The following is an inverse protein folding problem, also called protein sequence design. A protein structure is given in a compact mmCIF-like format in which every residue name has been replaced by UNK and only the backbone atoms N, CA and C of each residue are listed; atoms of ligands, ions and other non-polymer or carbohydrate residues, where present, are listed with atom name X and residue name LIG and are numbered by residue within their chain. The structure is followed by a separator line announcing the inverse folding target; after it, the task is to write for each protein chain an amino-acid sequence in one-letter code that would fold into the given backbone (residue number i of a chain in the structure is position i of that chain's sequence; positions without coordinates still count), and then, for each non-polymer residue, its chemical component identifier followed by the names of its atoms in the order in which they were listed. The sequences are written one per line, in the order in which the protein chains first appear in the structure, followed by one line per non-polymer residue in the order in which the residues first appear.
data_IF_047899690023
#
_entry.id   IF_047899690023
#
_cell.length_a   1.000
_cell.length_b   1.000
_cell.length_c   1.000
_cell.angle_alpha   90.00
_cell.angle_beta   90.00
_cell.angle_gamma   90.00
#
_symmetry.space_group_name_H-M   'P 1'
#
loop_
_entity.id
_entity.type
_entity.pdbx_description
1 polymer ?
#
# COMPACT_ATOMS: atom_id res chain seq x y z
N UNK A 1 18.02 -8.59 -9.61
CA UNK A 1 16.79 -9.22 -10.65
C UNK A 1 17.67 -10.65 -11.72
N UNK A 2 18.89 -10.34 -12.34
CA UNK A 2 19.35 -11.63 -12.58
C UNK A 2 19.24 -12.90 -11.64
N UNK A 3 20.08 -12.79 -10.39
CA UNK A 3 20.10 -13.69 -9.27
C UNK A 3 18.63 -14.01 -9.18
N UNK A 4 17.79 -13.44 -8.85
CA UNK A 4 16.13 -13.65 -8.71
C UNK A 4 15.61 -14.25 -9.98
N UNK A 5 15.86 -14.06 -11.48
CA UNK A 5 15.39 -14.86 -11.65
C UNK A 5 16.25 -16.20 -11.97
N UNK A 6 17.35 -16.41 -11.54
CA UNK A 6 17.66 -17.83 -11.71
C UNK A 6 17.36 -18.86 -10.28
N UNK A 7 16.89 -17.89 -9.72
CA UNK A 7 16.54 -18.81 -8.44
C UNK A 7 15.32 -18.76 -8.35
N UNK A 8 14.09 -18.64 -9.28
CA UNK A 8 12.73 -18.94 -9.31
C UNK A 8 12.69 -20.10 -10.98
N UNK A 9 13.76 -19.84 -11.35
CA UNK A 9 14.02 -21.05 -12.48
C UNK A 9 14.56 -22.44 -11.33
N UNK A 10 15.60 -21.96 -10.84
CA UNK A 10 15.92 -23.37 -10.33
C UNK A 10 15.08 -24.10 -9.23
N UNK A 11 13.98 -23.19 -8.97
CA UNK A 11 13.13 -23.37 -7.43
C UNK A 11 11.86 -23.92 -7.92
N UNK A 12 11.63 -23.84 -9.13
CA UNK A 12 10.35 -24.20 -10.24
C UNK A 12 10.85 -25.37 -10.87
N UNK A 13 12.15 -25.75 -11.28
CA UNK A 13 12.33 -26.90 -12.07
C UNK A 13 12.47 -28.35 -10.64
N UNK A 14 12.97 -27.85 -9.70
CA UNK A 14 13.85 -28.61 -8.40
C UNK A 14 12.25 -28.98 -7.97
N UNK A 15 11.20 -28.01 -7.51
CA UNK A 15 10.07 -28.34 -6.85
C UNK A 15 9.27 -29.25 -8.11
N UNK A 16 9.25 -29.07 -9.22
CA UNK A 16 8.15 -29.77 -9.83
C UNK A 16 8.98 -31.48 -10.21
N UNK A 17 10.35 -31.05 -10.19
CA UNK A 17 11.04 -32.78 -10.35
C UNK A 17 11.44 -33.58 -8.94
N UNK A 18 11.22 -32.70 -7.89
CA UNK A 18 11.00 -32.94 -6.65
C UNK A 18 9.94 -33.46 -5.72
N UNK A 19 8.57 -33.35 -6.64
CA UNK A 19 7.18 -33.26 -5.97
C UNK A 19 7.09 -32.54 -4.72
N UNK A 20 7.64 -31.33 -4.76
CA UNK A 20 7.72 -30.39 -3.54
C UNK A 20 7.02 -29.33 -3.86
N UNK A 21 5.51 -29.26 -3.10
CA UNK A 21 4.29 -28.34 -3.11
C UNK A 21 5.18 -27.21 -2.30
N UNK A 22 5.69 -27.17 -1.44
CA UNK A 22 6.34 -25.78 -0.68
C UNK A 22 7.27 -25.33 -1.66
N UNK A 23 8.26 -25.92 -2.27
CA UNK A 23 9.29 -25.54 -3.06
C UNK A 23 8.66 -25.09 -4.35
N UNK A 24 7.48 -25.28 -5.04
CA UNK A 24 6.62 -24.70 -5.94
C UNK A 24 6.31 -23.47 -5.63
N UNK A 25 5.46 -23.52 -4.56
CA UNK A 25 4.73 -22.61 -4.19
C UNK A 25 5.97 -20.83 -4.02
N UNK A 26 6.93 -21.67 -3.47
CA UNK A 26 7.94 -20.40 -2.90
C UNK A 26 8.50 -20.25 -4.40
N UNK A 27 8.28 -20.73 -5.66
CA UNK A 27 9.23 -20.62 -6.69
C UNK A 27 8.04 -19.39 -7.47
N UNK A 28 6.63 -19.85 -7.17
CA UNK A 28 5.55 -19.22 -8.03
C UNK A 28 5.40 -18.09 -7.05
N UNK A 29 5.70 -17.25 -6.06
CA UNK A 29 5.99 -16.14 -4.77
C UNK A 29 6.80 -15.45 -5.80
N UNK A 30 8.20 -16.28 -5.80
CA UNK A 30 9.36 -15.00 -5.94
C UNK A 30 9.32 -14.52 -7.69
N UNK A 31 8.57 -15.86 -8.95
CA UNK A 31 8.03 -14.96 -9.83
C UNK A 31 7.08 -13.86 -9.81
N UNK A 32 5.93 -13.76 -8.68
CA UNK A 32 4.93 -13.24 -8.83
C UNK A 32 5.97 -11.24 -8.29
N UNK A 33 6.67 -11.98 -7.35
CA UNK A 33 7.63 -10.65 -7.03
C UNK A 33 7.98 -10.08 -8.18
N UNK A 34 8.72 -10.94 -8.66
CA UNK A 34 9.40 -10.04 -10.42
C UNK A 34 8.80 -9.37 -11.55
N UNK A 35 7.65 -9.91 -11.43
CA UNK A 35 6.46 -9.36 -12.34
C UNK A 35 5.88 -7.89 -11.70
N UNK A 36 5.81 -8.33 -10.13
CA UNK A 36 5.23 -7.18 -9.26
C UNK A 36 5.81 -6.10 -9.22
N UNK A 37 7.24 -6.17 -9.16
CA UNK A 37 8.92 -5.10 -9.40
C UNK A 37 8.73 -4.22 -10.81
N UNK A 38 8.23 -5.20 -11.98
CA UNK A 38 8.24 -4.40 -13.09
C UNK A 38 6.88 -3.75 -13.31
N UNK A 39 5.65 -4.37 -12.65
CA UNK A 39 4.19 -3.56 -12.45
C UNK A 39 4.66 -2.00 -12.07
N UNK A 40 4.76 -2.13 -10.41
CA UNK A 40 5.20 -1.18 -9.54
C UNK A 40 6.21 -0.39 -10.39
N UNK A 41 7.52 -0.68 -10.66
CA UNK A 41 8.27 0.27 -11.71
C UNK A 41 7.69 1.07 -12.80
N UNK A 42 6.67 0.64 -13.54
CA UNK A 42 6.08 1.56 -14.28
C UNK A 42 4.70 1.86 -13.96
N UNK A 43 4.21 1.97 -13.08
CA UNK A 43 3.31 2.54 -12.23
C UNK A 43 3.73 3.96 -11.38
N UNK A 44 5.36 3.49 -10.98
CA UNK A 44 5.57 4.73 -10.38
C UNK A 44 6.14 5.70 -11.64
N UNK A 45 6.87 5.07 -12.97
CA UNK A 45 7.47 6.29 -14.06
C UNK A 45 6.18 6.81 -14.79
N UNK A 46 5.19 6.34 -14.58
CA UNK A 46 3.93 6.99 -15.11
C UNK A 46 3.18 7.66 -13.90
N UNK A 47 3.37 7.66 -12.64
CA UNK A 47 3.28 8.37 -11.41
C UNK A 47 3.96 9.57 -11.76
N UNK A 48 5.28 9.74 -11.74
CA UNK A 48 6.36 10.84 -12.07
C UNK A 48 6.04 11.70 -13.38
N UNK A 49 4.89 11.49 -13.80
CA UNK A 49 4.47 12.47 -15.38
C UNK A 49 3.83 13.73 -14.47
N UNK A 50 3.98 14.33 -15.24
CA UNK A 50 3.68 15.72 -14.92
C UNK A 50 2.45 15.78 -15.06
N UNK A 51 1.21 16.90 -14.99
CA UNK A 51 -0.21 17.11 -14.83
C UNK A 51 0.06 17.67 -16.76
N UNK A 52 -1.28 16.87 -17.56
CA UNK A 52 -1.58 17.24 -19.07
C UNK A 52 -3.11 17.97 -19.08
N UNK A 53 -3.61 17.85 -20.36
CA UNK A 53 -4.99 18.14 -20.18
C UNK A 53 -5.97 17.37 -20.12
N UNK A 54 -5.53 15.58 -20.29
CA UNK A 54 -6.93 14.49 -20.46
C UNK A 54 -6.12 14.70 -18.68
N UNK A 55 -5.08 14.63 -18.06
CA UNK A 55 -4.73 14.46 -16.10
C UNK A 55 -4.61 15.94 -15.63
N UNK A 56 -5.21 16.45 -15.51
CA UNK A 56 -5.19 17.97 -14.81
C UNK A 56 -4.77 18.32 -13.53
N UNK A 57 -4.96 17.04 -12.52
CA UNK A 57 -4.24 16.68 -11.34
C UNK A 57 -2.86 16.02 -11.41
N UNK A 58 -1.97 15.36 -12.63
CA UNK A 58 -0.88 14.91 -12.72
C UNK A 58 -1.79 13.11 -12.83
N UNK A 59 -0.46 12.45 -12.75
CA UNK A 59 -0.79 11.17 -13.38
C UNK A 59 -0.26 10.30 -11.76
N UNK A 60 -0.12 10.81 -10.79
CA UNK A 60 -0.15 10.38 -9.22
C UNK A 60 -0.55 9.02 -8.81
N UNK A 61 -1.85 8.88 -9.30
CA UNK A 61 -3.04 7.26 -8.98
C UNK A 61 -2.62 6.49 -10.02
N UNK A 62 -1.44 6.32 -10.65
CA UNK A 62 -1.17 5.17 -11.74
C UNK A 62 -0.27 4.38 -10.39
N UNK A 63 0.36 5.12 -9.51
CA UNK A 63 1.07 3.63 -8.36
C UNK A 63 -0.01 3.39 -7.39
N UNK A 64 -0.87 3.89 -6.95
CA UNK A 64 -2.00 3.04 -6.18
C UNK A 64 -2.49 2.04 -7.26
N UNK A 65 -3.20 2.35 -9.00
CA UNK A 65 -3.64 1.40 -9.04
C UNK A 65 -2.58 -0.02 -9.68
N UNK A 66 -1.55 0.76 -9.94
CA UNK A 66 -0.22 -0.70 -9.76
C UNK A 66 0.01 -1.39 -8.87
N UNK A 67 -0.12 -0.84 -7.66
CA UNK A 67 0.15 -1.68 -6.01
C UNK A 67 -1.46 -2.23 -5.90
N UNK A 68 -2.52 -2.23 -6.70
CA UNK A 68 -4.15 -2.63 -6.06
C UNK A 68 -3.69 -4.11 -7.49
N UNK A 69 -3.26 -3.70 -8.68
CA UNK A 69 -3.04 -5.10 -9.61
C UNK A 69 -2.44 -5.77 -8.70
N UNK A 70 -0.77 -5.82 -8.28
CA UNK A 70 0.15 -6.71 -7.91
C UNK A 70 -0.63 -7.07 -6.49
N UNK A 71 -1.34 -6.57 -5.70
CA UNK A 71 -1.48 -7.19 -4.59
C UNK A 71 -2.93 -8.34 -5.02
N UNK A 72 -3.89 -7.70 -5.82
CA UNK A 72 -4.75 -8.72 -6.43
C UNK A 72 -4.09 -10.21 -7.09
N UNK A 73 -2.97 -10.20 -7.59
CA UNK A 73 -2.49 -11.27 -8.45
C UNK A 73 -1.89 -11.68 -7.59
N UNK A 74 -1.13 -11.01 -6.17
CA UNK A 74 -0.80 -11.95 -5.10
C UNK A 74 -1.67 -12.83 -4.44
N UNK A 75 -2.79 -12.08 -3.74
CA UNK A 75 -4.03 -12.92 -3.55
C UNK A 75 -4.54 -13.66 -3.94
N UNK A 76 -4.63 -13.95 -5.48
CA UNK A 76 -5.35 -14.99 -6.85
C UNK A 76 -4.36 -16.14 -6.47
N UNK A 77 -2.72 -15.48 -6.42
CA UNK A 77 -1.66 -16.75 -5.99
C UNK A 77 -1.87 -17.65 -5.15
N UNK A 78 -1.91 -16.69 -3.55
CA UNK A 78 -2.81 -17.21 -2.57
C UNK A 78 -3.61 -18.02 -2.32
N UNK A 79 -4.59 -17.82 -3.05
CA UNK A 79 -5.67 -18.60 -3.00
C UNK A 79 -5.50 -20.10 -4.04
N UNK A 80 -5.00 -19.65 -4.80
CA UNK A 80 -4.16 -21.15 -5.84
C UNK A 80 -3.13 -21.57 -4.64
N UNK A 81 -2.36 -21.22 -4.48
CA UNK A 81 -1.93 -22.10 -3.74
C UNK A 81 -1.92 -23.10 -1.81
N UNK A 82 -3.07 -22.41 -1.38
CA UNK A 82 -4.18 -22.83 -0.19
C UNK A 82 -5.23 -23.86 -0.89
N UNK A 83 -5.50 -23.12 -1.93
CA UNK A 83 -6.41 -24.75 -2.82
C UNK A 83 -5.56 -25.51 -3.11
N UNK A 84 -4.42 -25.98 -3.77
CA UNK A 84 -3.74 -27.18 -4.18
C UNK A 84 -3.02 -27.63 -3.16
N UNK A 85 -2.39 -26.67 -1.66
CA UNK A 85 -2.40 -27.56 -0.11
C UNK A 85 -3.65 -27.89 0.42
N UNK A 86 -4.44 -27.66 0.45
CA UNK A 86 -6.23 -28.27 1.06
C UNK A 86 -5.90 -29.71 -0.05
N UNK A 87 -5.84 -29.95 -1.42
CA UNK A 87 -6.19 -31.14 -1.94
C UNK A 87 -4.95 -32.11 -2.01
N UNK A 88 -3.74 -31.72 -1.44
CA UNK A 88 -3.06 -32.46 -0.85
C UNK A 88 -3.19 -33.15 -0.08
N UNK A 89 -3.51 -32.39 1.00
CA UNK A 89 -3.23 -32.73 2.61
C UNK A 89 -4.27 -34.19 2.09
N UNK A 90 -5.21 -33.98 1.30
CA UNK A 90 -6.48 -35.06 1.63
C UNK A 90 -6.22 -36.17 0.60
N UNK A 91 -5.24 -36.22 -0.82
CA UNK A 91 -5.05 -37.12 -1.15
C UNK A 91 -3.89 -37.27 -1.36
N UNK A 92 -3.24 -38.97 -0.81
CA UNK A 92 -1.71 -39.61 -0.44
C UNK A 92 -1.04 -39.30 -1.64
N UNK A 93 0.08 -38.75 -1.34
CA UNK A 93 0.96 -37.61 -2.11
C UNK A 93 2.34 -38.47 -1.73
N UNK A 94 3.68 -38.52 -2.54
CA UNK A 94 4.84 -39.09 -2.01
C UNK A 94 5.09 -38.07 -1.44
N UNK A 95 6.22 -38.37 -0.83
CA UNK A 95 7.18 -37.36 0.00
C UNK A 95 8.06 -36.81 -0.54
N UNK A 96 8.19 -35.63 -0.58
CA UNK A 96 9.52 -34.88 -1.03
C UNK A 96 11.07 -34.93 -1.35
N UNK A 97 11.02 -35.31 -2.47
CA UNK A 97 12.79 -35.63 -2.77
C UNK A 97 13.53 -34.69 -1.82
N UNK A 98 14.31 -35.45 -0.95
CA UNK A 98 15.20 -34.74 -0.20
C UNK A 98 16.16 -33.83 -0.40
N UNK A 99 16.46 -33.67 -2.26
CA UNK A 99 17.25 -32.34 -2.81
C UNK A 99 16.83 -31.54 -2.61
N UNK A 100 15.41 -31.29 -2.51
CA UNK A 100 14.13 -30.17 -2.37
C UNK A 100 14.73 -28.96 -1.33
N UNK A 101 15.21 -29.85 -0.43
CA UNK A 101 15.64 -29.14 1.12
C UNK A 101 16.81 -28.57 0.78
N UNK A 102 17.85 -29.30 -0.25
CA UNK A 102 19.08 -28.47 -0.14
C UNK A 102 19.40 -27.54 -1.29
N UNK A 103 18.22 -27.30 -2.69
CA UNK A 103 17.93 -26.34 -3.23
C UNK A 103 17.24 -25.29 -2.07
N UNK A 104 16.25 -25.81 -1.45
CA UNK A 104 15.42 -24.69 -0.67
C UNK A 104 16.69 -24.06 0.55
N UNK A 105 17.48 -24.60 0.82
CA UNK A 105 18.36 -24.12 2.13
C UNK A 105 19.52 -23.13 1.44
N UNK A 106 20.23 -23.55 -0.10
CA UNK A 106 20.88 -22.57 -0.90
C UNK A 106 20.04 -21.15 -1.24
N UNK A 107 18.68 -21.46 -1.50
CA UNK A 107 17.83 -19.97 -1.78
C UNK A 107 18.08 -19.19 -0.37
N UNK A 108 17.89 -19.61 0.29
CA UNK A 108 17.87 -18.87 1.68
C UNK A 108 19.56 -18.00 2.14
N UNK A 109 20.60 -18.98 1.81
CA UNK A 109 21.70 -18.82 1.78
C UNK A 109 21.68 -18.04 1.01
N UNK A 110 21.38 -17.75 -0.28
CA UNK A 110 21.48 -16.52 -1.14
C UNK A 110 20.66 -15.21 -1.09
N UNK A 111 19.62 -15.65 -0.34
CA UNK A 111 18.55 -14.10 -0.38
C UNK A 111 19.39 -13.72 1.28
N UNK A 112 19.39 -14.49 2.67
CA UNK A 112 20.45 -13.77 3.00
C UNK A 112 21.54 -12.55 2.85
N UNK A 113 22.34 -13.42 1.86
CA UNK A 113 23.40 -12.98 1.43
C UNK A 113 23.33 -11.80 0.77
N UNK A 114 22.24 -12.15 0.04
CA UNK A 114 21.54 -10.93 -1.01
C UNK A 114 21.18 -9.59 0.05
N UNK A 115 20.63 -9.83 1.11
CA UNK A 115 19.97 -8.43 2.43
C UNK A 115 21.01 -8.32 2.90
N UNK A 116 22.30 -9.20 3.08
CA UNK A 116 23.19 -7.95 3.45
C UNK A 116 23.96 -7.46 2.77
N UNK A 117 24.59 -8.05 1.83
CA UNK A 117 25.07 -6.87 0.39
C UNK A 117 24.19 -5.72 0.46
N UNK A 118 22.71 -6.15 0.12
CA UNK A 118 22.08 -4.49 -0.17
C UNK A 118 21.88 -3.70 0.86
N UNK A 119 21.77 -4.12 1.65
CA UNK A 119 22.15 -3.37 3.36
C UNK A 119 23.10 -2.99 3.77
N UNK A 120 24.27 -3.31 3.15
CA UNK A 120 25.13 -2.26 3.22
C UNK A 120 25.80 -1.44 2.14
N UNK A 121 25.15 -1.57 1.41
CA UNK A 121 25.14 -0.77 0.33
C UNK A 121 24.04 0.58 0.61
N UNK A 122 22.86 -0.27 1.46
CA UNK A 122 21.92 0.79 1.71
C UNK A 122 22.53 1.83 2.63
N UNK A 123 23.36 1.49 3.43
CA UNK A 123 23.62 2.25 4.58
C UNK A 123 24.29 3.31 4.01
N UNK A 124 25.65 2.83 3.29
CA UNK A 124 26.66 3.93 2.47
C UNK A 124 25.78 4.72 1.52
N UNK A 125 24.52 4.51 0.91
CA UNK A 125 24.28 5.36 0.23
C UNK A 125 23.30 6.22 0.94
N UNK A 126 22.83 6.15 1.85
CA UNK A 126 21.21 6.66 3.17
C UNK A 126 19.91 6.64 2.32
N UNK A 127 19.81 5.93 1.64
CA UNK A 127 18.94 5.47 0.31
C UNK A 127 17.83 4.64 1.22
N UNK A 128 16.76 5.48 1.56
CA UNK A 128 15.64 4.67 1.93
C UNK A 128 14.96 3.52 1.46
N UNK A 129 15.11 3.61 0.00
CA UNK A 129 14.31 2.76 -1.21
C UNK A 129 15.16 1.40 -1.12
N UNK A 130 16.49 1.88 -0.95
CA UNK A 130 17.44 0.44 -1.18
C UNK A 130 17.13 -0.02 0.08
N UNK A 131 17.33 0.23 1.61
CA UNK A 131 16.93 -0.59 2.40
C UNK A 131 15.94 -1.47 2.39
N UNK A 132 14.26 -0.46 1.76
CA UNK A 132 13.49 -1.15 1.72
C UNK A 132 13.62 -2.38 1.06
N UNK A 133 13.99 -2.55 -0.20
CA UNK A 133 14.62 -3.44 -1.01
C UNK A 133 15.53 -4.68 -0.07
N UNK A 134 16.44 -4.28 1.08
CA UNK A 134 17.50 -5.09 1.85
C UNK A 134 16.52 -6.39 2.45
N UNK A 135 15.09 -5.54 2.97
CA UNK A 135 14.15 -6.14 3.68
C UNK A 135 13.30 -7.14 2.85
N UNK A 136 13.02 -6.40 1.99
CA UNK A 136 12.02 -7.44 1.04
C UNK A 136 13.10 -8.98 1.38
N UNK A 137 14.42 -8.67 0.66
CA UNK A 137 15.20 -10.02 0.25
C UNK A 137 14.88 -10.52 1.84
N UNK A 138 15.16 -10.07 2.94
CA UNK A 138 15.32 -10.70 4.37
C UNK A 138 13.61 -11.30 3.93
N UNK A 139 12.51 -10.67 3.95
CA UNK A 139 11.36 -11.10 4.00
C UNK A 139 11.06 -12.41 3.53
N UNK A 140 11.60 -12.83 2.10
CA UNK A 140 11.69 -13.74 1.50
C UNK A 140 12.00 -14.88 2.11
N UNK A 141 13.41 -14.94 2.23
CA UNK A 141 14.13 -15.78 2.96
C UNK A 141 13.38 -15.76 4.10
N UNK A 142 12.79 -15.76 4.84
CA UNK A 142 11.79 -16.12 6.07
C UNK A 142 11.12 -16.79 5.55
N UNK A 143 9.76 -16.37 4.75
CA UNK A 143 9.55 -17.25 3.92
C UNK A 143 9.38 -18.06 3.28
N UNK A 144 10.78 -18.80 2.57
CA UNK A 144 11.93 -20.06 2.34
C UNK A 144 12.08 -20.36 3.24
N UNK A 145 12.31 -20.10 4.58
CA UNK A 145 12.55 -20.61 6.38
C UNK A 145 11.90 -21.41 6.61
N UNK A 146 10.30 -21.17 6.57
CA UNK A 146 9.21 -21.24 6.79
C UNK A 146 9.21 -23.36 6.37
N UNK A 147 8.74 -22.68 4.65
CA UNK A 147 8.41 -24.03 3.85
C UNK A 147 10.16 -24.87 4.04
N UNK A 148 11.12 -24.66 3.79
CA UNK A 148 12.23 -25.40 4.65
C UNK A 148 11.90 -26.37 6.03
N UNK A 149 10.83 -26.02 6.85
CA UNK A 149 10.95 -26.46 8.12
C UNK A 149 10.09 -27.27 7.72
N UNK A 150 8.88 -26.89 6.71
CA UNK A 150 7.69 -28.19 6.07
C UNK A 150 8.68 -29.14 5.38
N UNK A 151 9.55 -29.32 4.74
CA UNK A 151 9.85 -29.95 4.01
C UNK A 151 10.97 -30.85 5.05
N UNK A 152 11.41 -30.21 5.92
CA UNK A 152 12.17 -30.92 6.94
C UNK A 152 11.59 -32.26 7.66
N UNK A 153 10.45 -31.19 8.56
CA UNK A 153 8.99 -32.29 8.83
C UNK A 153 9.01 -33.49 8.20
N UNK A 154 8.69 -33.41 6.78
CA UNK A 154 8.35 -34.20 6.15
C UNK A 154 9.34 -35.37 5.70
N UNK A 155 10.69 -34.78 5.55
CA UNK A 155 11.58 -35.90 5.30
C UNK A 155 12.22 -36.65 6.46
N UNK A 156 12.35 -36.03 7.70
CA UNK A 156 12.47 -36.67 8.84
C UNK A 156 11.41 -37.47 9.82
N UNK A 157 9.88 -37.28 9.54
CA UNK A 157 9.19 -37.62 9.71
C UNK A 157 8.80 -39.30 9.00
N UNK A 158 9.10 -39.15 7.66
CA UNK A 158 9.10 -40.20 6.91
C UNK A 158 7.36 -40.81 6.88
N UNK A 159 6.98 -42.18 6.11
CA UNK A 159 5.80 -42.43 6.03
C UNK A 159 4.65 -42.21 6.93
N UNK A 160 3.97 -41.22 6.67
CA UNK A 160 3.03 -40.66 6.95
C UNK A 160 3.02 -39.42 7.69
N UNK A 161 4.01 -38.36 7.61
CA UNK A 161 4.08 -37.00 7.24
C UNK A 161 4.43 -36.28 5.90
N UNK A 162 3.99 -36.95 5.08
CA UNK A 162 3.93 -36.62 3.48
C UNK A 162 3.24 -34.69 3.69
N UNK A 163 2.29 -34.82 4.41
CA UNK A 163 0.98 -33.87 4.59
C UNK A 163 2.02 -32.50 5.29
N UNK A 164 2.85 -32.37 5.52
CA UNK A 164 3.65 -31.45 6.68
C UNK A 164 4.27 -30.40 5.39
N UNK A 165 4.59 -30.94 4.44
CA UNK A 165 5.01 -29.85 3.30
C UNK A 165 3.48 -29.13 2.72
N UNK A 166 2.65 -29.78 2.98
CA UNK A 166 1.22 -28.69 2.36
C UNK A 166 0.58 -28.30 3.40
N UNK A 167 1.31 -28.54 5.06
CA UNK A 167 0.75 -27.80 5.92
C UNK A 167 1.47 -26.16 6.07
N UNK A 168 2.54 -26.65 5.50
CA UNK A 168 3.88 -25.60 5.39
C UNK A 168 3.40 -24.59 4.20
N UNK A 169 3.10 -24.86 3.16
CA UNK A 169 2.88 -24.50 1.99
C UNK A 169 1.05 -23.70 2.25
N UNK A 170 0.33 -24.17 3.00
CA UNK A 170 -0.97 -23.80 3.16
C UNK A 170 -0.42 -22.09 4.52
N UNK A 171 0.59 -22.37 5.60
CA UNK A 171 0.62 -21.53 6.41
C UNK A 171 0.99 -20.45 5.57
N UNK A 172 2.26 -20.84 4.60
CA UNK A 172 2.88 -19.64 3.32
C UNK A 172 1.59 -18.56 3.04
N UNK A 173 0.50 -19.80 2.18
CA UNK A 173 -0.67 -19.15 1.68
C UNK A 173 -1.06 -18.09 2.46
N UNK A 174 -1.31 -18.37 3.30
CA UNK A 174 -2.09 -17.32 4.72
C UNK A 174 -1.31 -16.04 4.69
N UNK A 175 -0.07 -16.52 5.23
CA UNK A 175 0.83 -15.06 5.15
C UNK A 175 0.84 -14.52 4.43
N UNK A 176 1.00 -14.88 2.87
CA UNK A 176 0.59 -14.34 1.61
C UNK A 176 -0.28 -13.33 1.24
N UNK A 177 -1.52 -14.33 1.77
CA UNK A 177 -2.75 -13.21 1.55
C UNK A 177 -2.85 -12.65 2.39
N UNK A 178 -2.23 -12.37 3.47
CA UNK A 178 -2.57 -11.92 4.90
C UNK A 178 -1.46 -9.85 4.17
N UNK A 179 -0.50 -10.53 3.63
CA UNK A 179 0.56 -9.59 3.24
C UNK A 179 -0.27 -8.76 1.70
N UNK A 180 -0.84 -9.90 1.00
CA UNK A 180 -1.43 -8.89 -0.13
C UNK A 180 -2.46 -8.70 0.12
N UNK A 181 -3.63 -8.86 1.18
CA UNK A 181 -5.07 -7.98 1.33
C UNK A 181 -4.23 -6.90 2.45
N UNK A 182 -3.42 -6.42 3.14
CA UNK A 182 -2.78 -5.51 3.89
C UNK A 182 -1.81 -4.31 2.82
N UNK A 183 -1.68 -4.81 1.60
CA UNK A 183 -0.83 -4.17 0.49
C UNK A 183 -2.62 -3.29 -0.30
N UNK A 184 -3.09 -3.95 -0.63
CA UNK A 184 -4.36 -3.88 -1.70
C UNK A 184 -5.17 -2.86 -0.56
N UNK A 185 -5.55 -2.79 0.71
CA UNK A 185 -5.93 -2.26 1.82
C UNK A 185 -5.58 -1.19 1.69
N UNK A 186 -4.34 -0.36 1.37
CA UNK A 186 -3.59 0.58 1.28
C UNK A 186 -3.66 1.38 0.14
N UNK A 187 -3.76 0.67 -0.76
CA UNK A 187 -3.61 1.03 -2.49
C UNK A 187 -5.08 1.52 -2.42
N UNK A 188 -6.27 0.79 -2.39
CA UNK A 188 -7.71 1.26 -2.16
C UNK A 188 -8.37 2.37 -1.42
N UNK A 189 -7.40 2.46 -0.25
CA UNK A 189 -7.63 3.56 0.35
C UNK A 189 -6.87 4.92 -0.17
N UNK A 190 -5.90 4.75 -0.71
CA UNK A 190 -5.31 5.98 -0.89
C UNK A 190 -5.85 6.46 -2.41
N UNK A 191 -6.85 4.93 -3.48
CA UNK A 191 -7.60 5.28 -4.38
C UNK A 191 -8.95 6.12 -4.20
N UNK A 192 -9.61 5.76 -2.83
CA UNK A 192 -10.36 6.41 -2.28
C UNK A 192 -10.66 7.47 -1.46
N UNK A 193 -9.11 8.28 -1.88
CA UNK A 193 -9.16 9.50 -1.48
C UNK A 193 -8.80 9.61 0.28
N UNK A 194 -8.42 8.65 1.02
CA UNK A 194 -8.72 8.45 2.36
C UNK A 194 -7.66 9.54 3.18
N UNK A 195 -8.12 10.09 4.30
CA UNK A 195 -7.00 10.93 5.26
C UNK A 195 -5.46 10.35 5.42
N UNK A 196 -5.01 11.10 5.14
CA UNK A 196 -3.18 10.33 5.17
C UNK A 196 -3.27 10.76 6.60
N UNK A 197 -1.45 10.38 7.64
CA UNK A 197 -1.36 10.39 8.57
C UNK A 197 -2.16 12.07 9.23
N UNK A 198 -2.71 11.86 10.44
CA UNK A 198 -3.84 12.45 11.79
C UNK A 198 -2.00 13.83 11.96
N UNK A 199 -0.79 13.02 12.20
CA UNK A 199 -0.06 14.14 12.59
C UNK A 199 0.35 14.95 11.21
N UNK A 200 0.17 14.92 9.80
CA UNK A 200 0.56 15.61 8.48
C UNK A 200 -0.82 16.55 8.95
N UNK A 201 -2.13 16.17 9.24
CA UNK A 201 -3.09 16.80 8.61
C UNK A 201 -2.91 18.30 10.43
N UNK A 202 -2.61 17.56 11.53
CA UNK A 202 -1.96 18.63 12.48
C UNK A 202 -1.15 19.74 12.37
N UNK A 203 -0.17 19.23 11.52
CA UNK A 203 0.98 20.43 11.11
C UNK A 203 0.65 21.05 10.15
N UNK A 204 -0.02 20.74 8.90
CA UNK A 204 -0.72 21.83 8.17
C UNK A 204 -1.73 23.16 8.73
N UNK A 205 -2.11 22.34 9.66
CA UNK A 205 -3.37 23.09 9.96
C UNK A 205 -2.44 24.24 11.16
N UNK A 206 -1.36 23.56 12.09
CA UNK A 206 -0.38 24.25 12.66
C UNK A 206 0.18 25.56 12.00
N UNK A 207 0.93 25.47 10.55
CA UNK A 207 1.28 25.95 9.79
C UNK A 207 0.20 27.24 9.28
N UNK A 208 -0.38 26.59 8.93
CA UNK A 208 -1.73 27.68 8.78
C UNK A 208 -2.08 28.83 9.62
N UNK A 209 -2.37 28.07 10.86
CA UNK A 209 -2.41 29.21 11.73
C UNK A 209 -1.81 30.40 12.34
N UNK A 210 0.12 29.91 11.94
CA UNK A 210 0.66 31.07 11.99
C UNK A 210 0.62 31.89 11.22
N UNK A 211 -0.18 32.06 10.07
CA UNK A 211 -0.26 33.08 9.30
C UNK A 211 -0.75 34.16 9.99
N UNK A 212 -0.61 35.68 9.84
CA UNK A 212 -1.59 36.81 10.23
C UNK A 212 -2.74 37.09 9.58
N UNK A 213 -3.67 37.15 9.77
CA UNK A 213 -5.11 37.53 10.09
C UNK A 213 -5.72 36.37 9.73
N UNK A 214 -5.61 35.19 10.08
CA UNK A 214 -5.86 34.02 10.23
C UNK A 214 -6.90 33.77 11.73
N UNK A 215 -8.16 33.60 11.69
CA UNK A 215 -9.07 33.00 12.89
C UNK A 215 -9.00 32.29 13.25
N UNK A 216 -9.48 31.14 12.50
CA UNK A 216 -9.22 29.64 12.66
C UNK A 216 -9.48 28.78 11.62
N UNK A 217 -9.15 27.52 11.55
CA UNK A 217 -9.60 26.54 10.20
C UNK A 217 -10.44 25.54 10.58
N UNK A 218 -11.54 25.86 9.50
CA UNK A 218 -12.86 25.25 10.50
C UNK A 218 -12.28 23.61 9.80
N UNK A 219 -12.22 23.11 8.38
CA UNK A 219 -11.94 22.10 7.82
C UNK A 219 -10.60 21.80 7.00
N UNK A 220 -9.92 20.86 7.34
CA UNK A 220 -8.65 21.14 6.59
C UNK A 220 -8.49 19.04 6.25
N UNK A 221 -8.64 18.92 4.91
CA UNK A 221 -8.87 17.80 4.00
C UNK A 221 -7.37 17.51 3.03
N UNK A 222 -6.56 16.77 3.35
CA UNK A 222 -5.74 15.93 2.65
C UNK A 222 -6.22 14.37 1.99
N UNK A 223 -5.51 14.75 0.74
CA UNK A 223 -5.63 13.63 -0.03
C UNK A 223 -4.07 12.94 -0.62
N UNK A 224 -4.02 11.89 -0.91
CA UNK A 224 -2.65 11.70 -1.30
C UNK A 224 -2.63 11.00 -3.18
N UNK A 225 -1.47 11.85 -3.70
CA UNK A 225 -1.65 11.77 -4.95
C UNK A 225 -0.27 11.32 -5.27
N UNK A 226 0.24 10.06 -5.34
CA UNK A 226 1.45 9.80 -5.84
C UNK A 226 2.83 10.40 -4.99
N UNK A 227 3.38 10.60 -4.97
CA UNK A 227 4.38 11.33 -3.73
C UNK A 227 4.24 12.32 -3.39
N UNK A 228 2.78 13.05 -3.63
CA UNK A 228 2.62 14.25 -3.23
C UNK A 228 1.05 14.14 -2.50
N UNK A 229 1.13 15.50 -1.63
CA UNK A 229 -0.05 15.83 -1.20
C UNK A 229 -0.88 17.14 -1.69
N UNK A 230 -2.23 17.09 -1.86
CA UNK A 230 -3.35 17.86 -2.25
C UNK A 230 -4.10 18.60 -0.62
N UNK A 231 -4.41 19.51 -0.70
CA UNK A 231 -4.71 19.96 0.52
C UNK A 231 -6.03 20.87 0.11
N UNK A 232 -7.27 20.92 0.88
CA UNK A 232 -8.37 21.33 0.83
C UNK A 232 -8.77 22.22 2.68
N UNK A 233 -8.67 23.59 2.24
CA UNK A 233 -8.87 23.80 3.72
C UNK A 233 -10.08 25.07 3.18
N UNK A 234 -10.21 25.16 4.67
CA UNK A 234 -11.53 26.52 4.86
C UNK A 234 -10.79 27.14 6.08
N UNK A 235 -11.04 28.30 5.87
CA UNK A 235 -9.88 29.28 6.37
C UNK A 235 -11.11 30.82 7.03
N UNK A 236 -11.18 30.50 8.22
CA UNK A 236 -12.04 31.71 8.33
C UNK A 236 -10.90 32.84 8.80
N UNK A 237 -11.40 34.12 8.67
CA UNK A 237 -10.87 35.62 8.63
C UNK A 237 -11.97 36.70 9.30
N UNK A 238 -11.72 37.89 9.34
CA UNK A 238 -12.58 38.74 9.97
C UNK A 238 -13.56 39.42 8.67
N UNK A 239 -15.02 38.86 8.86
CA UNK A 239 -15.96 39.32 8.04
C UNK A 239 -15.94 40.52 6.92
N UNK A 240 -15.65 41.45 7.89
CA UNK A 240 -15.35 42.95 7.67
C UNK A 240 -14.26 42.98 6.45
N UNK A 241 -13.59 42.27 6.32
CA UNK A 241 -12.36 42.19 5.55
C UNK A 241 -12.94 42.05 3.77
N UNK A 242 -11.94 42.52 2.90
CA UNK A 242 -12.48 42.71 1.46
C UNK A 242 -11.61 41.45 0.93
N UNK A 243 -12.44 41.49 -0.30
CA UNK A 243 -12.01 40.21 -1.39
C UNK A 243 -10.76 40.03 -1.72
N UNK A 244 -10.19 41.09 -1.96
CA UNK A 244 -8.98 41.25 -1.94
C UNK A 244 -7.70 40.87 -0.78
N UNK A 245 -8.11 41.21 0.20
CA UNK A 245 -7.10 41.01 1.43
C UNK A 245 -7.34 39.59 1.61
N UNK A 246 -8.73 39.07 1.73
CA UNK A 246 -8.61 37.66 2.38
C UNK A 246 -8.19 36.55 1.35
N UNK A 247 -8.42 37.03 -0.08
CA UNK A 247 -7.50 36.77 -1.00
C UNK A 247 -5.93 36.26 -1.05
N UNK A 248 -5.48 37.76 -0.11
CA UNK A 248 -4.23 37.57 0.10
C UNK A 248 -3.52 37.07 1.59
N UNK A 249 -4.35 37.07 1.73
CA UNK A 249 -4.34 35.63 3.46
C UNK A 249 -4.72 34.55 3.23
N UNK A 250 -5.28 34.17 1.56
CA UNK A 250 -5.35 32.88 1.22
C UNK A 250 -3.87 32.80 0.51
N UNK A 251 -3.47 33.55 0.25
CA UNK A 251 -2.09 33.34 -0.89
C UNK A 251 -1.14 33.11 0.21
N UNK A 252 -1.17 33.57 1.12
CA UNK A 252 0.11 33.52 2.37
C UNK A 252 -0.16 32.21 2.97
N UNK A 253 -1.10 31.71 3.35
CA UNK A 253 -2.06 30.48 3.97
C UNK A 253 -0.84 29.29 3.03
N UNK A 254 -1.35 29.44 1.79
CA UNK A 254 -1.16 28.39 0.42
C UNK A 254 0.72 28.24 0.57
N UNK A 255 1.19 29.72 0.23
CA UNK A 255 2.43 29.54 0.38
C UNK A 255 3.20 29.26 1.73
N UNK A 256 2.96 29.41 3.08
CA UNK A 256 3.46 29.19 4.12
C UNK A 256 3.41 27.72 4.18
N UNK A 257 2.22 26.67 3.79
CA UNK A 257 2.31 26.07 3.92
C UNK A 257 3.46 24.72 2.78
N UNK A 258 3.32 25.20 1.65
CA UNK A 258 4.48 24.42 0.93
C UNK A 258 6.03 24.78 1.08
N UNK A 259 6.00 26.16 1.74
CA UNK A 259 7.45 26.33 1.79
C UNK A 259 7.95 25.44 3.16
N UNK A 260 6.71 25.62 4.45
CA UNK A 260 7.28 24.28 5.48
C UNK A 260 7.27 22.79 4.92
N UNK A 261 6.65 22.53 3.87
CA UNK A 261 6.11 20.80 3.53
C UNK A 261 5.97 20.64 2.49
N UNK A 262 7.17 20.31 1.59
CA UNK A 262 8.02 20.48 0.08
C UNK A 262 6.67 18.92 -0.46
N UNK A 263 6.89 18.44 0.29
CA UNK A 263 5.66 17.23 0.10
C UNK A 263 4.18 17.63 -0.46
N UNK A 264 3.77 18.91 0.26
CA UNK A 264 2.66 19.31 -0.36
C UNK A 264 2.47 19.90 -1.80
N UNK A 265 1.79 19.64 -2.73
CA UNK A 265 1.54 19.51 -4.15
C UNK A 265 1.33 21.12 -4.15
N UNK A 266 -0.16 21.06 -3.71
CA UNK A 266 -0.88 22.48 -3.55
C UNK A 266 -2.26 22.46 -2.89
N UNK A 267 -2.49 23.60 -2.54
CA UNK A 267 -3.63 23.98 -1.26
C UNK A 267 -4.74 25.08 -2.00
N UNK A 268 -6.05 24.54 -1.64
CA UNK A 268 -6.75 25.12 -2.08
C UNK A 268 -7.62 25.42 -1.17
N UNK A 269 -7.97 26.64 -0.62
CA UNK A 269 -8.28 27.80 0.08
C UNK A 269 -9.67 28.37 0.17
N UNK A 270 -10.84 27.79 1.08
CA UNK A 270 -11.66 28.42 0.50
C UNK A 270 -11.97 29.41 2.28
N UNK A 271 -12.45 30.96 1.79
CA UNK A 271 -11.95 31.52 2.76
C UNK A 271 -13.87 31.48 3.24
N UNK A 272 -13.98 31.59 4.61
CA UNK A 272 -14.93 31.77 5.60
C UNK A 272 -14.77 32.78 6.50
N UNK A 273 -16.25 33.56 6.50
CA UNK A 273 -16.41 34.40 7.84
C UNK A 273 -16.00 34.05 9.21
N UNK A 274 -15.14 34.53 10.12
CA UNK A 274 -14.96 34.39 11.34
C UNK A 274 -16.21 34.35 12.40
N UNK A 275 -17.02 33.40 13.27
CA UNK A 275 -17.66 33.31 14.48
C UNK A 275 -19.47 33.21 12.88
N UNK A 276 -19.19 32.44 12.06
CA UNK A 276 -20.40 31.87 11.45
C UNK A 276 -20.84 30.42 11.93
N UNK A 277 -19.83 29.78 12.34
CA UNK A 277 -19.63 28.47 12.86
C UNK A 277 -21.64 27.75 13.34
N UNK A 278 -22.05 27.33 12.06
CA UNK A 278 -23.54 26.55 12.79
C UNK A 278 -25.10 27.27 12.17
N UNK A 279 -24.47 28.13 10.47
CA UNK A 279 -25.31 28.63 9.32
C UNK A 279 -25.28 27.28 8.29
N UNK A 280 -25.55 26.46 8.37
CA UNK A 280 -25.73 25.40 6.96
C UNK A 280 -27.07 25.83 6.05
N UNK A 281 -27.16 26.53 5.01
CA UNK A 281 -28.10 26.48 4.52
C UNK A 281 -29.11 25.39 3.95
N UNK A 282 -27.84 24.34 3.81
CA UNK A 282 -28.42 22.63 2.69
C UNK A 282 -29.31 21.92 3.89
N UNK A 283 -29.34 21.93 5.26
CA UNK A 283 -29.97 20.80 6.30
C UNK A 283 -31.30 21.19 6.72
N UNK A 284 -31.88 21.88 5.67
CA UNK A 284 -33.51 22.26 6.10
C UNK A 284 -34.11 21.83 4.73
N UNK A 285 -33.59 20.55 3.72
CA UNK A 285 -34.79 20.48 3.04
C UNK A 285 -35.16 18.36 3.40
N UNK A 286 -34.89 18.68 4.46
CA UNK A 286 -35.39 17.12 5.32
C UNK A 286 -36.42 17.16 6.01
N UNK A 287 -37.10 18.08 7.01
CA UNK A 287 -38.11 18.31 7.78
C UNK A 287 -39.18 18.88 7.49
N UNK A 288 -39.92 17.42 6.91
CA UNK A 288 -41.46 17.95 6.15
C UNK A 288 -42.47 18.46 7.52
N UNK A 289 -42.30 19.65 8.08
CA UNK A 289 -43.32 20.05 8.44
C UNK A 289 -44.16 20.33 8.03
N UNK A 290 -45.03 19.51 7.60
CA UNK A 290 -46.53 19.82 7.36
C UNK A 290 -47.14 20.48 8.15
N UNK A 291 -47.38 22.10 7.91
CA UNK A 291 -48.07 22.88 8.18
C UNK A 291 -49.74 22.74 7.61
N UNK A 292 -50.55 21.78 8.68
CA UNK A 292 -51.69 21.57 8.50
C UNK A 292 -52.81 23.31 9.07
N UNK A 293 -52.52 23.88 7.67
CA UNK A 293 -53.56 24.85 7.57
C UNK A 293 -54.91 24.13 7.72
N UNK A 294 -55.88 24.14 8.13
CA UNK A 294 -56.97 23.44 8.68
C UNK A 294 -58.00 24.95 9.19
N UNK A 295 -57.87 25.62 8.73
CA UNK A 295 -58.84 26.59 8.79
C UNK A 295 -60.27 26.98 7.84
N UNK A 296 -61.27 26.34 8.06
CA UNK A 296 -62.57 27.11 7.59
C UNK A 296 -63.06 26.92 6.50
N UNK A 297 -64.33 25.81 5.93
CA UNK A 297 -65.48 25.65 5.91
C UNK A 297 -66.14 25.33 4.70
N UNK A 298 -66.51 24.85 4.29
CA UNK A 298 -67.89 24.81 3.76
C UNK A 298 -68.44 23.31 4.25
#
# INVERSE_FOLDING_TARGET
MIVNTLLVAGKLAAGIVGHSHALVADAVESLADLFSSLIVWRGLVISAAPADEDHPYGHGKAEPIAAALVSTLLLVAAVWIGATAVREIRTPHSTPAAFTLVVLLGVIVVKEGLFRFVLGEAISVESTVVQTDAWHHRSDAITSAAAAIGISVALLGGPGYEAADDWAALVAAFIIAWNGWRLLRGALAELMDAMPDPALEMRVREIARTVPDVADIEQCRLRKMGGHFFVDMHVQVDPNMTVVQSHAVAHRVKDAVREKLPNVYDVLIHIEPAGTAGRRPDERAGDGTVVRDDATRR
#
